data_IF_268500819879
#
_entry.id   IF_268500819879
#
_cell.length_a   1.000
_cell.length_b   1.000
_cell.length_c   1.000
_cell.angle_alpha   90.00
_cell.angle_beta   90.00
_cell.angle_gamma   90.00
#
_symmetry.space_group_name_H-M   'P 1'
#
loop_
_entity.id
_entity.type
_entity.pdbx_description
1 polymer ?
#
# COMPACT_ATOMS: atom_id res chain seq x y z
N UNK A 1 -2.37 -1.98 -20.70
CA UNK A 1 -1.16 -1.88 -20.79
C UNK A 1 -0.22 -3.28 -19.72
N UNK A 2 0.25 -4.35 -20.54
CA UNK A 2 0.43 -5.59 -19.07
C UNK A 2 2.48 -5.27 -19.22
N UNK A 3 2.94 -5.59 -17.83
CA UNK A 3 4.03 -5.82 -17.36
C UNK A 3 4.53 -6.98 -17.05
N UNK A 4 5.57 -7.76 -17.51
CA UNK A 4 6.05 -8.94 -16.99
C UNK A 4 7.49 -8.72 -16.11
N UNK A 5 6.92 -8.89 -14.05
CA UNK A 5 7.68 -8.63 -13.40
C UNK A 5 7.99 -9.72 -12.37
N UNK A 6 7.36 -11.19 -13.12
CA UNK A 6 7.13 -12.03 -11.88
C UNK A 6 8.28 -12.95 -11.64
N UNK A 7 9.92 -12.08 -12.43
CA UNK A 7 10.85 -12.71 -11.77
C UNK A 7 11.32 -12.26 -10.49
N UNK A 8 11.16 -10.82 -10.71
CA UNK A 8 11.23 -10.33 -9.25
C UNK A 8 10.12 -11.18 -7.85
N UNK A 9 9.18 -11.79 -7.80
CA UNK A 9 8.61 -12.03 -6.94
C UNK A 9 7.70 -10.90 -6.31
N UNK A 10 7.80 -10.07 -6.61
CA UNK A 10 7.23 -8.32 -6.24
C UNK A 10 5.90 -9.00 -5.46
N UNK A 11 5.62 -8.15 -4.02
CA UNK A 11 4.04 -8.30 -3.94
C UNK A 11 3.73 -6.55 -3.94
N UNK A 12 2.19 -6.41 -4.29
CA UNK A 12 1.66 -5.18 -4.23
C UNK A 12 0.82 -4.89 -3.25
N UNK A 13 0.81 -3.40 -2.87
CA UNK A 13 0.24 -2.94 -1.35
C UNK A 13 -0.89 -1.74 -2.15
N UNK A 14 -2.22 -2.48 -2.66
CA UNK A 14 -3.24 -1.36 -3.04
C UNK A 14 -4.75 -1.74 -2.68
N UNK A 15 -4.92 -0.85 -1.42
CA UNK A 15 -6.15 -0.44 -1.20
C UNK A 15 -7.00 -0.22 -1.97
N UNK A 16 -8.56 -0.61 -1.98
CA UNK A 16 -9.17 -0.31 -2.71
C UNK A 16 -9.83 1.14 -2.23
N UNK A 17 -9.14 1.84 -1.19
CA UNK A 17 -10.04 3.40 -1.06
C UNK A 17 -11.15 3.54 -0.91
N UNK A 18 -11.65 4.75 -0.35
CA UNK A 18 -13.18 4.72 0.08
C UNK A 18 -13.99 4.66 1.41
N UNK A 19 -12.61 4.21 1.82
CA UNK A 19 -12.97 4.13 3.20
C UNK A 19 -13.43 6.02 4.25
N UNK A 20 -13.42 6.66 3.11
CA UNK A 20 -13.86 7.86 4.10
C UNK A 20 -12.90 8.77 5.37
N UNK A 21 -11.65 7.44 5.50
CA UNK A 21 -10.88 8.02 5.96
C UNK A 21 -9.44 9.09 5.73
N UNK A 22 -9.18 10.27 6.46
CA UNK A 22 -7.91 11.07 5.70
C UNK A 22 -6.64 10.72 6.82
N UNK A 23 -6.22 9.29 6.13
CA UNK A 23 -5.16 8.91 7.21
C UNK A 23 -3.90 9.11 5.92
N UNK A 24 -2.67 9.25 6.72
CA UNK A 24 -1.29 9.83 5.91
C UNK A 24 -1.51 8.05 5.17
N UNK A 25 -0.17 8.40 4.15
CA UNK A 25 -0.29 7.65 3.00
C UNK A 25 0.37 6.03 3.73
N UNK A 26 -0.76 5.40 4.38
CA UNK A 26 0.16 4.01 5.12
C UNK A 26 0.57 3.12 3.98
N UNK A 27 -0.35 2.60 3.17
CA UNK A 27 0.03 1.74 1.73
C UNK A 27 1.04 1.99 1.31
N UNK A 28 1.22 3.02 0.87
CA UNK A 28 2.31 3.95 -0.18
C UNK A 28 3.84 3.98 1.04
N UNK A 29 3.77 4.12 2.20
CA UNK A 29 5.11 4.05 3.22
C UNK A 29 5.16 2.77 3.15
N UNK A 30 3.71 1.79 3.96
CA UNK A 30 4.55 0.58 3.62
C UNK A 30 5.35 -0.20 2.42
N UNK A 31 4.69 0.77 1.71
CA UNK A 31 5.46 -0.13 0.39
C UNK A 31 7.25 0.10 0.37
N UNK A 32 7.42 1.05 0.66
CA UNK A 32 9.37 1.52 0.94
C UNK A 32 9.44 0.82 2.13
N UNK A 33 8.74 0.63 3.56
CA UNK A 33 9.45 -0.49 4.34
C UNK A 33 9.29 -1.42 3.77
N UNK A 34 8.81 -2.24 3.26
CA UNK A 34 9.16 -3.62 2.62
C UNK A 34 9.66 -3.86 1.52
N UNK A 35 9.98 -2.65 0.71
CA UNK A 35 11.07 -3.07 -0.07
C UNK A 35 12.50 -2.76 0.75
N UNK A 36 12.47 -1.83 1.68
CA UNK A 36 13.72 -1.89 2.70
C UNK A 36 14.03 -3.64 3.33
N UNK A 37 13.27 -3.90 3.74
CA UNK A 37 13.10 -5.19 4.03
C UNK A 37 13.45 -6.31 3.03
N UNK A 38 14.31 -6.02 2.07
CA UNK A 38 14.10 -7.03 0.90
C UNK A 38 13.30 -7.48 0.44
N UNK A 39 12.15 -7.07 0.23
CA UNK A 39 11.13 -7.73 -0.09
C UNK A 39 10.57 -6.83 -1.56
N UNK A 40 10.63 -7.46 -3.18
CA UNK A 40 10.67 -6.64 -3.88
C UNK A 40 8.93 -6.22 -3.94
N UNK A 41 9.00 -4.92 -4.48
CA UNK A 41 7.28 -4.23 -4.49
C UNK A 41 6.83 -3.76 -5.91
N UNK A 42 6.11 -4.32 -6.82
CA UNK A 42 5.53 -3.65 -7.69
C UNK A 42 3.54 -2.81 -7.31
N UNK A 43 4.26 -1.53 -6.77
CA UNK A 43 3.11 -0.67 -6.58
C UNK A 43 2.29 -0.42 -6.98
N UNK A 44 0.76 -0.90 -7.23
CA UNK A 44 -0.03 0.00 -7.98
C UNK A 44 -0.30 1.14 -7.40
N UNK A 45 -0.71 2.40 -8.09
CA UNK A 45 -1.65 3.71 -7.30
C UNK A 45 -2.12 4.42 -8.61
N UNK A 46 -2.73 5.34 -7.83
CA UNK A 46 -3.44 6.28 -8.09
C UNK A 46 -3.50 7.69 -7.55
N UNK A 47 -3.69 8.73 -8.42
CA UNK A 47 -3.87 10.34 -7.39
C UNK A 47 -5.12 9.78 -6.27
N UNK A 48 -5.39 10.59 -5.36
CA UNK A 48 -6.59 10.45 -4.79
C UNK A 48 -7.92 10.93 -5.28
N UNK A 49 -8.89 10.39 -5.20
CA UNK A 49 -10.16 10.60 -5.72
C UNK A 49 -10.99 10.55 -4.31
N UNK A 50 -10.99 10.23 -3.51
CA UNK A 50 -11.84 10.49 -1.80
C UNK A 50 -10.91 10.81 -0.99
N UNK A 51 -9.82 11.08 -0.83
CA UNK A 51 -8.53 11.60 -0.27
C UNK A 51 -7.97 13.29 -0.44
N UNK A 52 -7.80 13.62 0.28
CA UNK A 52 -6.89 14.98 -0.03
C UNK A 52 -5.39 14.54 -0.55
N UNK A 53 -4.72 13.10 0.11
CA UNK A 53 -4.16 13.31 -0.95
C UNK A 53 -3.66 11.34 -1.37
N UNK A 54 -3.66 11.66 -2.67
CA UNK A 54 -3.80 9.77 -3.11
C UNK A 54 -1.42 9.58 -2.44
N UNK A 55 -1.99 8.34 -3.08
CA UNK A 55 -0.36 7.62 -3.20
C UNK A 55 0.40 9.01 -4.39
N UNK A 56 0.12 8.52 -5.59
CA UNK A 56 0.59 9.35 -6.69
C UNK A 56 0.90 10.64 -6.18
N UNK A 57 0.03 11.35 -5.54
CA UNK A 57 0.07 13.33 -5.62
C UNK A 57 1.20 12.88 -4.19
N UNK A 58 1.84 12.52 -3.54
CA UNK A 58 2.27 12.55 -2.60
C UNK A 58 3.83 11.88 -3.35
N UNK A 59 3.73 10.80 -3.84
CA UNK A 59 5.43 10.44 -4.35
C UNK A 59 5.98 11.46 -5.79
N UNK A 60 4.83 12.24 -6.48
CA UNK A 60 4.64 13.10 -7.47
C UNK A 60 5.93 14.84 -7.17
N UNK A 61 5.11 14.76 -5.48
CA UNK A 61 5.20 16.17 -5.06
C UNK A 61 6.60 15.94 -4.39
N UNK A 62 7.27 14.82 -3.87
CA UNK A 62 8.30 14.29 -3.60
C UNK A 62 9.48 13.90 -4.50
N UNK A 63 9.34 14.42 -6.14
CA UNK A 63 10.31 14.27 -7.44
C UNK A 63 10.09 13.05 -7.82
N UNK A 64 9.23 11.75 -7.59
CA UNK A 64 9.50 10.52 -8.25
C UNK A 64 8.70 10.87 -9.44
N UNK A 65 9.22 10.15 -10.40
CA UNK A 65 8.51 10.88 -11.60
C UNK A 65 8.13 9.14 -12.37
N UNK A 66 7.01 9.45 -12.84
CA UNK A 66 5.92 7.80 -13.02
C UNK A 66 6.69 7.25 -14.76
N UNK A 67 6.68 6.12 -14.69
CA UNK A 67 6.66 5.86 -16.21
C UNK A 67 6.10 4.38 -16.45
N UNK A 68 5.69 4.18 -18.00
CA UNK A 68 5.48 2.50 -18.17
C UNK A 68 6.61 1.79 -18.99
N UNK A 69 7.53 2.74 -19.44
CA UNK A 69 8.76 2.01 -20.00
C UNK A 69 9.00 0.90 -18.92
N UNK A 70 9.29 -0.77 -19.66
CA UNK A 70 9.58 -1.99 -19.04
C UNK A 70 10.85 -1.35 -18.67
N UNK A 71 12.12 -1.29 -18.99
CA UNK A 71 13.29 -1.46 -18.93
C UNK A 71 13.45 -0.28 -17.26
N UNK A 72 13.07 0.91 -17.43
CA UNK A 72 12.90 2.00 -15.99
C UNK A 72 12.56 1.07 -15.11
N UNK A 73 11.40 0.49 -15.09
CA UNK A 73 10.63 -0.53 -13.78
C UNK A 73 11.36 -1.44 -13.99
N UNK A 74 11.95 -2.58 -14.35
CA UNK A 74 13.02 -3.70 -13.86
C UNK A 74 13.84 -2.66 -13.26
N UNK A 75 14.50 -1.32 -13.99
CA UNK A 75 15.52 -1.24 -13.45
C UNK A 75 15.52 -0.58 -11.74
N UNK A 76 14.35 0.13 -11.90
CA UNK A 76 13.72 0.26 -10.50
C UNK A 76 13.89 -0.55 -9.59
N UNK A 77 12.78 -1.84 -9.47
CA UNK A 77 12.88 -2.92 -8.41
C UNK A 77 14.34 -3.32 -8.27
N UNK A 78 15.09 -3.77 -9.32
CA UNK A 78 16.84 -4.00 -9.07
C UNK A 78 17.60 -2.86 -7.91
N UNK A 79 17.31 -1.79 -8.57
CA UNK A 79 18.06 -0.79 -7.33
C UNK A 79 17.59 -0.45 -6.21
N UNK A 80 15.93 -0.40 -6.21
CA UNK A 80 15.29 -0.05 -4.84
C UNK A 80 14.36 -1.01 -4.50
N UNK A 81 14.37 -2.03 -5.18
CA UNK A 81 13.69 -2.89 -4.34
C UNK A 81 12.09 -2.85 -4.84
N UNK A 82 11.49 -1.36 -5.05
CA UNK A 82 10.43 -1.03 -5.96
C UNK A 82 10.29 -0.16 -7.14
N UNK A 83 9.04 -0.35 -7.91
CA UNK A 83 8.39 0.18 -9.10
C UNK A 83 6.93 0.78 -8.80
N UNK A 84 6.82 1.68 -9.28
CA UNK A 84 5.28 2.51 -8.96
C UNK A 84 4.90 2.10 -10.68
N UNK A 85 3.59 1.56 -10.41
CA UNK A 85 2.87 1.49 -11.32
C UNK A 85 1.70 2.12 -11.38
N UNK A 86 1.87 3.30 -12.01
CA UNK A 86 1.03 4.76 -12.16
C UNK A 86 -0.18 4.21 -12.60
N UNK A 87 -1.66 3.91 -12.14
CA UNK A 87 -2.79 3.65 -13.39
C UNK A 87 -2.95 4.29 -14.35
N UNK A 88 -2.88 5.77 -13.97
CA UNK A 88 -3.19 6.24 -15.65
C UNK A 88 -2.32 5.82 -16.34
N UNK A 89 -0.85 5.44 -16.54
CA UNK A 89 -0.08 4.93 -17.45
C UNK A 89 -0.68 3.76 -18.13
N UNK A 90 -1.06 2.91 -17.38
CA UNK A 90 -1.45 1.51 -17.77
C UNK A 90 -2.91 1.34 -18.03
N UNK A 91 -4.02 1.99 -17.72
CA UNK A 91 -5.03 1.83 -18.37
C UNK A 91 -5.54 3.13 -18.97
N UNK A 92 -5.31 3.45 -20.18
CA UNK A 92 -5.64 4.57 -20.95
C UNK A 92 -7.43 4.65 -21.08
N UNK A 93 -7.96 3.70 -21.23
CA UNK A 93 -9.47 3.71 -21.17
C UNK A 93 -10.00 4.28 -20.17
N UNK A 94 -9.70 4.54 -18.84
CA UNK A 94 -10.01 4.97 -18.07
C UNK A 94 -10.31 6.66 -17.84
N UNK A 95 -9.01 7.24 -18.89
CA UNK A 95 -9.52 8.21 -19.19
C UNK A 95 -10.48 9.16 -19.77
N UNK A 96 -11.58 8.52 -19.84
CA UNK A 96 -12.85 8.67 -20.83
C UNK A 96 -13.79 8.38 -19.48
N UNK A 97 -13.27 7.68 -18.84
CA UNK A 97 -14.54 7.61 -17.54
C UNK A 97 -14.16 8.57 -16.33
N UNK A 98 -12.72 8.73 -16.28
CA UNK A 98 -12.57 9.69 -14.52
C UNK A 98 -13.10 10.79 -14.64
N UNK A 99 -13.30 12.04 -15.71
CA UNK A 99 -14.09 12.95 -15.45
C UNK A 99 -15.69 12.96 -15.13
N UNK A 100 -16.65 11.81 -15.71
CA UNK A 100 -17.83 11.06 -15.38
C UNK A 100 -17.79 10.71 -14.32
N UNK A 101 -16.89 10.03 -13.41
CA UNK A 101 -16.65 9.78 -12.03
C UNK A 101 -16.55 10.88 -11.04
N UNK A 102 -15.80 11.61 -11.74
CA UNK A 102 -15.73 12.72 -10.72
C UNK A 102 -16.94 14.05 -10.68
N UNK A 103 -17.41 13.95 -11.63
CA UNK A 103 -19.23 14.50 -11.44
C UNK A 103 -19.56 13.90 -11.05
N UNK A 104 -20.27 12.22 -11.19
CA UNK A 104 -21.24 11.75 -10.10
C UNK A 104 -20.92 11.86 -8.77
N UNK A 105 -19.73 12.03 -8.24
CA UNK A 105 -19.04 11.95 -6.79
C UNK A 105 -19.65 10.73 -5.92
N UNK A 106 -20.33 9.38 -6.68
CA UNK A 106 -20.42 8.17 -6.32
C UNK A 106 -19.62 7.43 -6.39
N UNK A 107 -19.32 6.26 -5.27
CA UNK A 107 -18.59 5.23 -5.45
C UNK A 107 -18.94 4.31 -6.99
N UNK A 108 -18.74 3.86 -7.33
CA UNK A 108 -18.52 3.21 -8.57
C UNK A 108 -18.10 1.87 -8.27
N UNK A 109 -18.50 1.02 -9.26
CA UNK A 109 -17.43 -0.55 -9.65
C UNK A 109 -16.18 0.06 -9.71
N UNK A 110 -15.99 0.92 -10.27
CA UNK A 110 -14.42 1.33 -11.06
C UNK A 110 -13.79 1.74 -9.51
N UNK A 111 -14.32 1.69 -8.36
CA UNK A 111 -13.35 1.88 -7.19
C UNK A 111 -12.74 0.72 -6.38
N UNK A 112 -13.65 -0.62 -6.90
CA UNK A 112 -12.89 -1.09 -6.21
C UNK A 112 -12.26 -2.38 -7.17
N UNK A 113 -11.76 -1.48 -8.32
CA UNK A 113 -11.06 -2.76 -9.11
C UNK A 113 -9.84 -2.28 -9.75
N UNK A 114 -9.09 -1.75 -8.23
CA UNK A 114 -7.77 -0.96 -8.34
C UNK A 114 -6.81 -2.08 -7.87
N UNK A 115 -7.16 -3.02 -7.20
CA UNK A 115 -6.41 -3.63 -6.43
C UNK A 115 -6.21 -5.11 -7.57
N UNK A 116 -7.42 -5.10 -8.17
CA UNK A 116 -7.44 -6.49 -9.23
C UNK A 116 -6.53 -6.55 -10.65
N UNK A 117 -6.35 -5.22 -10.68
CA UNK A 117 -5.74 -3.90 -12.61
C UNK A 117 -4.25 -4.06 -12.29
N UNK A 118 -3.56 -4.35 -11.46
CA UNK A 118 -2.46 -4.29 -11.49
C UNK A 118 -1.63 -4.62 -12.42
N UNK A 119 -0.77 -3.98 -13.66
CA UNK A 119 -0.14 -4.26 -14.64
C UNK A 119 0.68 -5.23 -14.64
N UNK A 120 1.11 -5.91 -13.52
CA UNK A 120 2.07 -6.89 -13.38
C UNK A 120 1.89 -7.84 -13.03
N UNK A 121 0.48 -8.26 -12.53
CA UNK A 121 -0.28 -9.25 -11.69
C UNK A 121 0.41 -10.01 -10.68
N UNK A 122 1.19 -9.05 -10.15
CA UNK A 122 1.93 -10.08 -8.88
C UNK A 122 1.81 -11.08 -8.35
N UNK A 123 2.19 -11.99 -8.03
CA UNK A 123 2.10 -13.22 -7.06
C UNK A 123 1.57 -13.28 -5.41
N UNK A 124 2.38 -11.81 -5.16
CA UNK A 124 1.72 -11.97 -3.79
C UNK A 124 1.13 -10.41 -3.60
N UNK A 125 -0.05 -10.34 -2.52
CA UNK A 125 -1.07 -9.33 -2.59
C UNK A 125 -1.45 -8.81 -1.60
N UNK A 126 -1.39 -7.51 -0.83
CA UNK A 126 -1.91 -6.73 0.37
C UNK A 126 -3.51 -6.19 -0.32
N UNK A 127 -4.63 -6.23 -0.05
CA UNK A 127 -5.63 -6.04 -0.24
C UNK A 127 -7.01 -5.25 0.74
N UNK A 128 -6.33 -4.04 0.87
CA UNK A 128 -7.06 -3.34 1.71
C UNK A 128 -8.87 -3.23 1.26
N UNK A 129 -9.76 -3.17 2.28
CA UNK A 129 -11.26 -3.04 2.08
C UNK A 129 -11.89 -2.39 2.98
N UNK A 130 -12.74 -1.20 2.37
CA UNK A 130 -13.52 -0.51 3.34
C UNK A 130 -14.56 -1.07 3.90
N UNK A 131 -15.24 -2.32 3.69
CA UNK A 131 -16.05 -2.83 4.23
C UNK A 131 -16.10 -4.60 4.26
N UNK A 132 -16.55 -4.80 4.98
CA UNK A 132 -17.02 -6.54 4.96
C UNK A 132 -17.38 -7.20 4.06
N UNK A 133 -18.09 -7.16 3.05
CA UNK A 133 -18.91 -7.29 2.10
C UNK A 133 -17.33 -7.20 1.26
N UNK A 134 -16.88 -6.36 0.88
CA UNK A 134 -15.66 -6.34 0.06
C UNK A 134 -14.78 -7.61 -0.15
N UNK A 135 -14.48 -7.53 1.40
CA UNK A 135 -14.02 -8.39 1.97
C UNK A 135 -14.25 -9.26 1.65
N UNK A 136 -15.52 -10.09 1.66
CA UNK A 136 -15.98 -11.65 1.17
C UNK A 136 -16.19 -11.52 -0.49
N UNK A 137 -16.29 -10.33 -0.84
CA UNK A 137 -16.08 -10.40 -2.22
C UNK A 137 -14.64 -10.79 -2.77
N UNK A 138 -14.00 -10.28 -2.70
CA UNK A 138 -12.23 -10.26 -2.45
C UNK A 138 -11.94 -11.62 -2.46
N UNK A 139 -12.15 -11.67 -1.57
CA UNK A 139 -11.88 -13.67 -0.90
C UNK A 139 -12.50 -14.42 -1.87
N UNK A 140 -13.53 -14.44 -2.36
CA UNK A 140 -13.92 -15.47 -3.25
C UNK A 140 -13.10 -15.31 -4.69
N UNK A 141 -12.83 -13.71 -5.14
CA UNK A 141 -12.22 -13.55 -6.23
C UNK A 141 -11.12 -14.62 -6.34
N UNK A 142 -9.98 -14.15 -5.32
CA UNK A 142 -8.78 -14.38 -4.95
C UNK A 142 -8.56 -16.19 -4.99
N UNK A 143 -9.24 -16.51 -3.73
CA UNK A 143 -9.32 -18.13 -4.02
C UNK A 143 -9.15 -19.00 -5.23
N UNK A 144 -9.88 -18.13 -6.13
CA UNK A 144 -9.97 -18.79 -7.88
C UNK A 144 -8.64 -18.55 -7.98
N UNK A 145 -7.57 -17.93 -7.48
CA UNK A 145 -5.77 -17.71 -8.16
C UNK A 145 -5.29 -18.58 -7.44
N UNK A 146 -3.73 -18.06 -8.08
CA UNK A 146 -2.54 -19.21 -7.27
C UNK A 146 -2.12 -17.93 -6.51
N UNK A 147 -2.55 -16.50 -6.07
CA UNK A 147 -1.84 -15.64 -5.52
C UNK A 147 -1.79 -15.96 -3.79
N UNK A 148 -0.50 -15.56 -3.34
CA UNK A 148 -0.46 -15.49 -2.09
C UNK A 148 -1.10 -13.95 -1.66
N UNK A 149 -2.01 -13.89 -0.54
CA UNK A 149 -3.20 -13.15 -0.49
C UNK A 149 -3.23 -13.13 0.64
N UNK A 150 -3.01 -11.48 1.39
CA UNK A 150 -4.25 -10.79 2.60
C UNK A 150 -4.75 -10.04 2.46
N UNK A 151 -6.36 -10.05 2.58
CA UNK A 151 -7.29 -9.51 2.30
C UNK A 151 -7.62 -8.50 3.76
N UNK A 152 -7.28 -7.07 4.16
CA UNK A 152 -7.56 -6.41 5.31
C UNK A 152 -8.38 -5.75 5.35
N UNK A 153 -9.47 -5.45 6.65
CA UNK A 153 -10.27 -4.44 6.94
C UNK A 153 -10.54 -4.20 8.49
N UNK A 154 -10.08 -2.97 8.72
CA UNK A 154 -10.02 -2.68 10.16
C UNK A 154 -11.91 -2.56 10.22
N UNK A 155 -12.02 -3.45 11.67
CA UNK A 155 -13.75 -3.04 12.23
C UNK A 155 -13.86 -1.83 12.16
N UNK A 156 -13.89 -1.13 12.40
CA UNK A 156 -14.16 0.92 12.64
C UNK A 156 -13.70 1.46 11.13
N UNK A 157 -13.56 0.47 10.16
CA UNK A 157 -14.34 1.03 8.81
C UNK A 157 -12.76 1.27 8.36
N UNK A 158 -11.48 1.59 8.36
CA UNK A 158 -10.44 1.44 7.32
C UNK A 158 -9.95 0.48 6.36
N UNK A 159 -9.81 0.88 5.60
CA UNK A 159 -9.47 -0.10 4.12
C UNK A 159 -7.64 -0.34 4.82
N UNK A 160 -7.44 -0.28 5.71
CA UNK A 160 -5.88 -0.55 6.27
C UNK A 160 -5.63 -1.24 7.24
N UNK A 161 -4.76 -1.45 8.16
CA UNK A 161 -4.49 -1.85 10.25
C UNK A 161 -4.14 -0.25 10.12
N UNK A 162 -5.41 0.20 11.06
CA UNK A 162 -5.11 1.53 11.82
C UNK A 162 -4.45 1.57 12.67
N UNK A 163 -4.66 0.12 13.79
CA UNK A 163 -4.65 0.27 14.96
C UNK A 163 -5.37 0.40 15.91
N UNK A 164 -6.74 1.45 15.20
CA UNK A 164 -7.45 2.05 16.31
C UNK A 164 -8.56 0.92 16.56
N UNK A 165 -9.04 -0.12 16.35
CA UNK A 165 -9.55 -1.19 16.90
C UNK A 165 -8.81 -2.66 16.08
N UNK A 166 -9.73 -3.43 16.29
CA UNK A 166 -9.47 -4.42 15.74
C UNK A 166 -9.66 -4.45 14.22
N UNK A 167 -8.61 -5.41 13.92
CA UNK A 167 -8.74 -5.86 11.81
C UNK A 167 -8.82 -7.11 11.99
N UNK A 168 -9.74 -7.60 10.74
CA UNK A 168 -10.08 -8.61 10.39
C UNK A 168 -9.16 -8.68 9.14
N UNK A 169 -8.24 -10.33 8.76
CA UNK A 169 -7.57 -10.24 7.92
C UNK A 169 -7.75 -11.65 7.50
N UNK A 170 -7.81 -11.84 6.19
CA UNK A 170 -7.92 -12.93 5.31
C UNK A 170 -6.81 -13.27 4.51
N UNK A 171 -6.79 -14.36 4.28
CA UNK A 171 -5.86 -15.30 3.84
C UNK A 171 -6.54 -16.40 2.93
N UNK A 172 -5.52 -17.03 2.24
CA UNK A 172 -5.68 -18.44 1.56
C UNK A 172 -6.49 -19.30 2.85
N UNK A 173 -5.69 -19.31 4.03
CA UNK A 173 -5.81 -20.30 4.40
C UNK A 173 -6.60 -20.76 5.79
N UNK A 174 -6.84 -19.00 6.21
CA UNK A 174 -7.46 -18.38 7.33
C UNK A 174 -8.13 -17.42 7.42
N UNK A 175 -9.41 -17.13 8.17
CA UNK A 175 -9.84 -15.80 8.37
C UNK A 175 -9.82 -15.62 10.00
N UNK A 176 -8.99 -14.58 10.55
CA UNK A 176 -8.99 -13.75 12.04
C UNK A 176 -9.13 -12.46 11.96
N UNK A 177 -8.97 -12.24 13.40
CA UNK A 177 -9.65 -11.18 13.89
C UNK A 177 -8.35 -10.95 14.79
N UNK A 178 -7.58 -9.49 14.77
CA UNK A 178 -6.53 -9.34 15.71
C UNK A 178 -6.69 -8.23 16.50
N UNK A 179 -6.70 -8.20 17.53
CA UNK A 179 -6.70 -6.75 18.16
C UNK A 179 -5.31 -5.95 18.17
N UNK A 180 -4.85 -4.94 18.25
CA UNK A 180 -3.27 -3.92 18.19
C UNK A 180 -2.57 -5.25 19.20
N UNK A 181 -3.20 -5.59 20.70
CA UNK A 181 -2.26 -6.28 21.03
C UNK A 181 -1.45 -7.67 20.76
N UNK A 182 -2.37 -8.66 19.73
CA UNK A 182 -2.38 -9.66 19.25
C UNK A 182 -1.15 -9.43 18.25
N UNK A 183 -1.23 -8.85 17.86
CA UNK A 183 0.42 -8.07 17.34
C UNK A 183 1.39 -7.41 17.66
N UNK A 184 1.00 -7.37 18.98
CA UNK A 184 2.54 -6.90 20.16
C UNK A 184 2.54 -5.49 19.37
N UNK A 185 1.75 -4.43 18.98
CA UNK A 185 1.18 -3.45 18.77
C UNK A 185 0.39 -2.45 19.77
N UNK A 186 0.53 -1.21 19.77
CA UNK A 186 -0.04 -0.18 20.78
C UNK A 186 -1.26 0.71 19.91
N UNK A 187 -2.30 -0.01 20.24
CA UNK A 187 -4.03 0.74 20.33
C UNK A 187 -3.63 2.70 20.01
N UNK A 188 -4.04 2.92 19.05
CA UNK A 188 -3.88 4.50 18.48
C UNK A 188 -4.87 4.46 18.54
N UNK A 189 -4.52 6.31 18.36
CA UNK A 189 -6.23 7.38 18.61
C UNK A 189 -5.96 7.34 17.57
N UNK A 190 -7.14 7.62 16.43
CA UNK A 190 -7.63 7.82 15.41
C UNK A 190 -7.18 9.40 15.16
N UNK A 191 -6.93 10.31 16.09
CA UNK A 191 -6.36 12.02 15.51
C UNK A 191 -4.49 11.70 15.26
N UNK A 192 -4.20 10.59 15.30
CA UNK A 192 -2.70 10.52 15.32
C UNK A 192 -2.40 10.03 13.98
N UNK A 193 -3.28 9.69 13.10
CA UNK A 193 -3.22 9.01 12.09
C UNK A 193 -3.76 9.90 10.54
N UNK A 194 -4.20 10.82 11.04
CA UNK A 194 -4.27 11.90 10.50
C UNK A 194 -3.34 12.14 9.02
N UNK A 195 -3.72 12.22 7.43
CA UNK A 195 -2.74 12.63 6.66
C UNK A 195 -2.09 13.92 6.47
N UNK A 196 -3.10 15.06 6.69
CA UNK A 196 -2.71 16.21 6.88
C UNK A 196 -3.49 17.15 6.10
N UNK A 197 -4.05 18.42 5.69
CA UNK A 197 -4.68 18.84 5.21
C UNK A 197 -4.13 19.16 3.26
N UNK A 198 -3.18 19.28 2.84
CA UNK A 198 -2.50 20.09 1.79
C UNK A 198 -1.39 19.16 1.14
N UNK A 199 -1.20 18.18 0.34
CA UNK A 199 -0.41 17.44 -0.55
C UNK A 199 1.05 18.06 0.25
N UNK A 200 1.73 19.41 0.44
CA UNK A 200 2.72 19.33 1.05
C UNK A 200 2.91 19.01 2.83
N UNK A 201 1.68 18.79 3.72
CA UNK A 201 1.72 17.93 4.98
C UNK A 201 1.76 16.90 5.01
N UNK A 202 1.22 15.75 4.38
CA UNK A 202 1.07 15.02 3.65
C UNK A 202 2.59 13.97 3.32
N UNK A 203 3.20 15.20 1.75
CA UNK A 203 4.53 14.63 1.81
C UNK A 203 5.33 15.03 2.96
N UNK A 204 5.56 15.95 4.29
CA UNK A 204 5.93 16.43 4.90
C UNK A 204 6.18 14.86 6.64
N UNK A 205 4.83 14.77 6.44
CA UNK A 205 4.36 13.85 7.70
C UNK A 205 5.70 12.35 6.73
N UNK A 206 5.12 11.66 5.26
CA UNK A 206 5.81 10.21 5.07
C UNK A 206 7.29 11.08 4.88
N UNK A 207 8.00 11.92 4.47
CA UNK A 207 9.58 11.88 4.93
C UNK A 207 10.03 12.01 6.14
N UNK A 208 8.95 12.23 6.82
CA UNK A 208 9.74 12.52 8.72
C UNK A 208 9.17 10.89 9.11
N UNK A 209 8.45 9.94 8.65
CA UNK A 209 8.58 8.82 8.93
C UNK A 209 9.86 7.34 8.29
N UNK A 210 10.11 8.20 6.77
CA UNK A 210 10.72 7.31 6.51
C UNK A 210 12.49 7.89 6.57
N UNK A 211 12.68 8.86 7.42
CA UNK A 211 13.41 9.26 7.91
C UNK A 211 13.94 8.93 9.64
N UNK A 212 13.13 8.19 10.07
CA UNK A 212 13.01 6.99 11.29
C UNK A 212 12.55 8.85 12.22
N UNK A 213 11.58 10.14 12.10
CA UNK A 213 10.92 10.71 13.24
C UNK A 213 9.65 11.16 13.05
N UNK A 214 8.95 10.20 12.14
CA UNK A 214 7.67 9.81 12.77
C UNK A 214 7.36 9.15 14.18
N UNK A 215 6.17 9.89 14.56
CA UNK A 215 5.68 9.64 16.16
C UNK A 215 5.48 8.16 16.18
N UNK A 216 5.75 8.21 17.37
CA UNK A 216 5.49 6.73 17.83
C UNK A 216 4.62 5.31 17.03
N UNK A 217 3.07 5.91 16.87
CA UNK A 217 1.70 5.55 16.52
C UNK A 217 2.19 5.29 15.22
N UNK A 218 2.70 6.65 14.54
CA UNK A 218 2.70 6.68 13.31
C UNK A 218 3.44 5.18 12.75
N UNK A 219 4.72 4.95 13.73
CA UNK A 219 5.58 3.72 13.60
C UNK A 219 5.42 2.43 13.39
N UNK A 220 4.03 2.14 14.06
CA UNK A 220 3.35 1.01 14.77
C UNK A 220 2.46 1.25 13.77
N UNK A 221 1.85 1.59 13.30
CA UNK A 221 0.98 1.53 11.68
C UNK A 221 1.84 0.86 10.68
N UNK A 222 2.64 2.03 10.56
CA UNK A 222 3.48 0.94 9.40
C UNK A 222 3.83 -0.18 9.80
N UNK A 223 4.81 -0.36 10.81
CA UNK A 223 4.91 -1.97 11.36
C UNK A 223 3.96 -2.89 10.83
N UNK A 224 2.69 -2.03 11.32
CA UNK A 224 1.34 -3.45 11.33
C UNK A 224 1.48 -3.69 9.59
N UNK A 225 1.12 -2.68 8.98
CA UNK A 225 1.06 -3.15 7.36
C UNK A 225 2.22 -3.35 6.66
N UNK A 226 3.13 -3.29 7.07
CA UNK A 226 4.54 -3.46 6.43
C UNK A 226 4.60 -4.72 6.64
N UNK A 227 4.68 -5.11 7.90
CA UNK A 227 4.91 -6.44 8.94
C UNK A 227 3.94 -7.55 7.93
N UNK A 228 2.44 -7.02 7.78
CA UNK A 228 1.70 -7.93 7.11
C UNK A 228 1.93 -8.35 5.57
N UNK A 229 2.79 -7.04 5.04
CA UNK A 229 2.87 -7.37 3.38
C UNK A 229 4.28 -8.22 3.27
N UNK A 230 5.28 -8.39 4.04
CA UNK A 230 6.39 -9.21 4.35
C UNK A 230 6.21 -10.28 4.92
N UNK A 231 5.15 -10.85 5.28
CA UNK A 231 4.58 -11.94 6.00
C UNK A 231 4.06 -12.47 4.83
N UNK A 232 3.14 -11.75 4.20
CA UNK A 232 2.09 -12.64 3.06
C UNK A 232 3.31 -12.94 2.21
N UNK A 233 4.45 -12.13 1.56
CA UNK A 233 5.41 -12.43 0.70
C UNK A 233 6.35 -13.77 0.65
N UNK A 234 6.92 -13.13 2.29
CA UNK A 234 7.96 -14.55 2.67
C UNK A 234 7.36 -15.92 3.29
N UNK A 235 5.84 -15.72 3.65
CA UNK A 235 5.53 -17.27 3.68
C UNK A 235 5.66 -17.05 5.57
N UNK A 236 5.87 -15.56 6.68
CA UNK A 236 6.65 -15.90 7.66
C UNK A 236 5.20 -15.73 8.49
N UNK A 237 5.60 -15.97 10.05
CA UNK A 237 4.59 -15.29 10.74
C UNK A 237 4.59 -14.04 10.75
N UNK A 238 3.45 -13.05 10.93
CA UNK A 238 2.84 -11.58 11.21
C UNK A 238 3.88 -10.89 12.13
N UNK A 239 4.23 -11.50 13.27
CA UNK A 239 5.09 -11.13 13.92
C UNK A 239 6.57 -10.76 13.75
N UNK A 240 7.43 -11.92 13.34
CA UNK A 240 8.46 -11.64 12.07
C UNK A 240 8.18 -10.87 11.03
N UNK A 241 7.34 -10.71 10.50
CA UNK A 241 7.37 -9.61 9.62
C UNK A 241 7.24 -8.55 9.96
N UNK A 242 6.61 -7.86 11.13
CA UNK A 242 6.96 -6.84 11.75
C UNK A 242 8.09 -6.29 12.25
N UNK A 243 8.87 -7.50 12.78
CA UNK A 243 10.16 -7.12 13.21
C UNK A 243 10.94 -6.73 12.26
N UNK A 244 11.25 -7.43 10.68
CA UNK A 244 11.54 -6.97 10.18
C UNK A 244 11.16 -5.67 9.55
N UNK A 245 9.80 -4.89 9.61
CA UNK A 245 9.48 -3.65 8.87
C UNK A 245 10.15 -2.98 10.07
N UNK A 246 10.03 -3.36 11.59
CA UNK A 246 10.73 -2.29 12.54
C UNK A 246 12.55 -2.00 11.91
N UNK A 247 13.13 -3.62 11.40
CA UNK A 247 14.26 -3.19 11.19
C UNK A 247 14.44 -2.31 10.23
N UNK A 248 13.86 -2.51 8.85
CA UNK A 248 14.04 -1.68 7.81
C UNK A 248 14.11 -0.08 7.92
N UNK A 249 13.08 0.20 9.01
CA UNK A 249 13.19 1.10 8.89
C UNK A 249 13.79 2.41 10.07
N UNK A 250 13.83 1.27 11.17
CA UNK A 250 15.30 1.59 12.29
C UNK A 250 16.47 1.90 11.59
N UNK A 251 17.60 0.94 10.48
CA UNK A 251 18.41 0.83 9.74
C UNK A 251 18.48 1.82 8.54
N UNK A 252 17.04 2.68 8.34
CA UNK A 252 17.06 3.52 7.45
C UNK A 252 17.29 2.71 6.11
N UNK A 253 16.88 1.44 5.38
CA UNK A 253 16.62 0.97 4.38
C UNK A 253 15.24 1.18 3.74
N UNK A 254 14.44 1.44 4.10
CA UNK A 254 13.31 2.13 3.46
C UNK A 254 13.63 3.49 3.03
N UNK A 255 14.55 4.76 4.15
CA UNK A 255 14.92 5.50 3.40
C UNK A 255 15.77 5.40 1.77
N UNK A 256 16.86 4.78 1.98
CA UNK A 256 17.43 4.38 1.06
C UNK A 256 16.84 3.63 0.11
N UNK A 257 15.89 2.63 -0.78
CA UNK A 257 14.77 2.60 -1.17
C UNK A 257 14.45 3.87 -1.80
N UNK A 258 13.41 4.52 -1.30
CA UNK A 258 13.21 5.56 -1.51
C UNK A 258 13.95 6.98 -2.65
N UNK A 259 15.34 7.00 -2.07
CA UNK A 259 15.94 7.56 -2.27
C UNK A 259 16.77 7.15 -3.35
N UNK A 260 16.64 6.04 -3.46
CA UNK A 260 17.46 4.81 -5.04
C UNK A 260 16.22 5.30 -5.96
N UNK A 261 15.29 4.75 -5.67
CA UNK A 261 13.82 5.00 -6.72
C UNK A 261 13.77 6.59 -7.20
N UNK A 262 14.11 7.68 -6.44
CA UNK A 262 13.77 9.12 -6.78
C UNK A 262 15.38 9.46 -7.51
N UNK A 263 16.54 8.86 -7.39
CA UNK A 263 17.55 9.07 -8.37
C UNK A 263 17.72 8.71 -9.52
N UNK A 264 16.47 7.32 -9.90
CA UNK A 264 16.28 6.74 -11.03
C UNK A 264 15.43 7.68 -11.98
N UNK A 265 14.64 8.52 -10.78
CA UNK A 265 13.56 9.58 -11.47
C UNK A 265 13.89 10.81 -12.14
N UNK A 266 15.01 11.26 -11.61
CA UNK A 266 16.29 12.39 -12.37
C UNK A 266 16.71 11.98 -13.43
#
# INVERSE_FOLDING_TARGET
IKINLSEYNAIDLCGTGGDNKDTFNISTLSAFVTAGAKVNVSKHGNYGVSSSCGSSNVLEFLGIKFSNDKDFLKKSIEKSGICILHAPLFHPAMKNVAPIRKELGLKTFFNILGPLVNPSFPKNQIVGVFNLELARLYSYLFQKTNKNYAIIHSLDGYDEISLTGNVKIITRDEESIFSPQDLNLKKVNPKLIGGGETIKQSAKIFMNILQNKGTEFQNEVIFANSGLAISTALNISINDGIEKAKESLKTNKAFEAFKNLKNLSE
#
